data_IF_042622599727
#
_entry.id   IF_042622599727
#
_cell.length_a   1.000
_cell.length_b   1.000
_cell.length_c   1.000
_cell.angle_alpha   90.00
_cell.angle_beta   90.00
_cell.angle_gamma   90.00
#
_symmetry.space_group_name_H-M   'P 1'
#
loop_
_entity.id
_entity.type
_entity.pdbx_description
1 polymer ?
#
# COMPACT_ATOMS: atom_id res chain seq x y z
N UNK A 1 8.09 -30.54 40.95
CA UNK A 1 8.28 -30.39 40.07
C UNK A 1 7.22 -30.45 38.23
N UNK A 2 6.39 -31.23 38.67
CA UNK A 2 5.66 -30.91 37.29
C UNK A 2 5.70 -29.34 36.60
N UNK A 3 5.31 -28.43 37.84
CA UNK A 3 5.25 -27.23 37.81
C UNK A 3 6.15 -26.28 36.94
N UNK A 4 7.38 -27.08 37.37
CA UNK A 4 8.49 -26.30 36.93
C UNK A 4 8.77 -26.61 35.44
N UNK A 5 8.41 -27.52 35.02
CA UNK A 5 8.67 -28.51 33.27
C UNK A 5 7.43 -27.74 33.15
N UNK A 6 6.15 -27.38 33.11
CA UNK A 6 4.71 -27.18 32.42
C UNK A 6 5.26 -25.22 32.41
N UNK A 7 6.08 -24.50 32.74
CA UNK A 7 6.72 -23.65 33.17
C UNK A 7 7.69 -23.22 31.70
N UNK A 8 8.33 -24.34 31.99
CA UNK A 8 9.47 -24.29 30.79
C UNK A 8 9.27 -24.99 29.56
N UNK A 9 8.14 -25.75 29.23
CA UNK A 9 7.25 -26.02 28.09
C UNK A 9 6.72 -24.53 28.09
N UNK A 10 5.66 -23.51 28.31
CA UNK A 10 5.11 -22.40 28.13
C UNK A 10 6.04 -21.43 27.23
N UNK A 11 7.16 -21.61 28.00
CA UNK A 11 8.09 -20.58 27.70
C UNK A 11 8.86 -21.10 25.87
N UNK A 12 8.73 -22.05 26.30
CA UNK A 12 9.60 -23.04 24.72
C UNK A 12 8.58 -22.54 23.89
N UNK A 13 7.05 -22.77 24.28
CA UNK A 13 6.04 -22.30 22.67
C UNK A 13 6.06 -21.14 22.68
N UNK A 14 6.22 -20.11 23.92
CA UNK A 14 6.04 -18.86 23.29
C UNK A 14 7.33 -18.44 22.38
N UNK A 15 8.93 -18.95 22.25
CA UNK A 15 9.86 -18.92 21.70
C UNK A 15 9.34 -19.36 20.19
N UNK A 16 8.87 -20.12 20.45
CA UNK A 16 8.45 -20.67 18.99
C UNK A 16 7.33 -19.78 18.36
N UNK A 17 6.51 -19.30 18.76
CA UNK A 17 5.28 -18.65 18.25
C UNK A 17 6.67 -17.37 17.72
N UNK A 18 7.04 -16.64 18.65
CA UNK A 18 8.00 -15.48 18.29
C UNK A 18 8.98 -15.51 17.09
N UNK A 19 9.32 -16.73 16.91
CA UNK A 19 10.19 -17.14 15.58
C UNK A 19 9.65 -16.98 14.42
N UNK A 20 8.31 -17.56 14.64
CA UNK A 20 7.22 -17.83 13.32
C UNK A 20 6.89 -16.85 13.15
N UNK A 21 6.51 -15.65 14.05
CA UNK A 21 6.24 -14.16 13.73
C UNK A 21 7.15 -13.39 13.39
N UNK A 22 8.63 -13.74 13.85
CA UNK A 22 9.16 -13.07 13.26
C UNK A 22 9.86 -13.25 11.42
N UNK A 23 9.52 -14.74 11.49
CA UNK A 23 10.07 -15.39 9.96
C UNK A 23 8.73 -15.26 8.72
N UNK A 24 7.76 -14.74 9.31
CA UNK A 24 6.58 -14.13 8.39
C UNK A 24 6.89 -12.59 8.15
N UNK A 25 7.30 -11.97 9.26
CA UNK A 25 7.79 -10.45 8.80
C UNK A 25 9.22 -10.54 7.72
N UNK A 26 10.61 -11.77 8.05
CA UNK A 26 11.36 -11.53 7.16
C UNK A 26 10.82 -11.78 5.49
N UNK A 27 9.70 -12.60 5.61
CA UNK A 27 9.28 -13.29 4.36
C UNK A 27 8.66 -12.38 3.61
N UNK A 28 7.96 -11.03 4.28
CA UNK A 28 7.07 -10.31 3.79
C UNK A 28 8.78 -8.69 3.30
N UNK A 29 9.48 -8.69 4.55
CA UNK A 29 10.49 -7.90 3.72
C UNK A 29 11.21 -8.41 2.53
N UNK A 30 11.75 -9.80 2.33
CA UNK A 30 11.87 -10.61 1.16
C UNK A 30 11.33 -10.08 0.01
N UNK A 31 9.88 -10.53 0.12
CA UNK A 31 9.18 -10.53 -0.93
C UNK A 31 8.90 -8.70 -1.61
N UNK A 32 8.47 -8.05 -0.43
CA UNK A 32 8.91 -6.18 -1.21
C UNK A 32 10.33 -5.79 -1.36
N UNK A 33 11.49 -6.32 -1.11
CA UNK A 33 12.51 -6.19 -1.68
C UNK A 33 12.84 -7.04 -2.72
N UNK A 34 11.91 -7.81 -3.21
CA UNK A 34 12.20 -8.83 -4.61
C UNK A 34 11.39 -7.50 -5.67
N UNK A 35 10.45 -7.33 -5.17
CA UNK A 35 9.01 -6.80 -5.96
C UNK A 35 9.24 -5.38 -6.42
N UNK A 36 9.96 -4.29 -5.33
CA UNK A 36 10.25 -2.86 -6.10
C UNK A 36 11.50 -2.63 -5.96
N UNK A 37 12.73 -3.53 -5.60
CA UNK A 37 13.70 -3.39 -5.74
C UNK A 37 13.91 -1.97 -6.52
N UNK A 38 14.21 -1.87 -7.60
CA UNK A 38 14.52 -0.94 -8.76
C UNK A 38 13.26 -0.13 -8.68
N UNK A 39 11.93 0.27 -7.88
CA UNK A 39 11.28 1.26 -8.27
C UNK A 39 11.53 2.55 -7.79
N UNK A 40 11.98 3.71 -8.89
CA UNK A 40 12.11 5.20 -8.01
C UNK A 40 11.08 5.78 -7.43
N UNK A 41 9.63 5.35 -7.73
CA UNK A 41 8.68 6.28 -7.43
C UNK A 41 8.19 5.65 -6.19
N UNK A 42 8.06 4.20 -5.60
CA UNK A 42 7.95 3.80 -4.54
C UNK A 42 8.67 3.22 -3.72
N UNK A 43 8.84 2.94 -2.76
CA UNK A 43 9.27 2.48 -1.52
C UNK A 43 8.84 2.07 -0.31
N UNK A 44 8.55 0.61 -0.24
CA UNK A 44 7.98 0.30 0.68
C UNK A 44 8.76 -0.51 1.71
N UNK A 45 8.51 -0.60 3.14
CA UNK A 45 9.31 -0.76 4.28
C UNK A 45 8.19 -1.33 5.13
N UNK A 46 8.46 -2.66 5.57
CA UNK A 46 8.04 -3.25 6.83
C UNK A 46 8.50 -3.00 8.18
N UNK A 47 7.05 -2.34 8.59
CA UNK A 47 7.78 -2.10 10.00
C UNK A 47 7.47 -3.53 11.11
N UNK A 48 8.35 -4.45 11.34
CA UNK A 48 7.98 -5.09 12.37
C UNK A 48 7.12 -4.90 13.72
N UNK A 49 5.91 -5.39 14.16
CA UNK A 49 4.98 -5.47 14.64
C UNK A 49 4.26 -4.38 14.74
N UNK A 50 4.47 -3.56 13.68
CA UNK A 50 3.10 -2.71 13.45
C UNK A 50 4.02 -1.21 14.03
N UNK A 51 3.50 0.20 13.64
CA UNK A 51 3.57 1.57 14.68
C UNK A 51 2.21 2.08 14.38
N UNK A 52 1.18 1.87 13.69
CA UNK A 52 0.06 2.51 13.75
C UNK A 52 -0.62 2.78 15.17
N UNK A 53 -0.92 3.64 15.23
CA UNK A 53 -1.88 3.95 16.59
C UNK A 53 -3.35 3.19 16.86
N UNK A 54 -3.80 3.51 15.50
CA UNK A 54 -5.09 2.86 15.42
C UNK A 54 -5.40 1.54 15.15
N UNK A 55 -4.30 0.60 14.91
CA UNK A 55 -4.58 -0.61 14.71
C UNK A 55 -3.42 -1.29 15.78
N UNK A 56 -3.11 -1.00 16.63
CA UNK A 56 -2.66 -1.32 18.08
C UNK A 56 -3.55 -0.87 18.94
N UNK A 57 -4.16 -0.20 18.89
CA UNK A 57 -5.30 0.72 20.07
C UNK A 57 -6.57 -0.90 20.21
N UNK A 58 -6.88 -0.63 18.64
CA UNK A 58 -8.00 -1.62 18.44
C UNK A 58 -7.72 -3.19 18.74
N UNK A 59 -6.37 -3.90 18.45
CA UNK A 59 -5.87 -5.35 18.64
C UNK A 59 -5.62 -5.49 20.24
N UNK A 60 -5.50 -4.33 21.41
CA UNK A 60 -5.14 -4.20 22.63
C UNK A 60 -6.52 -4.27 23.23
N UNK A 61 -7.55 -3.62 22.48
CA UNK A 61 -9.17 -3.66 22.63
C UNK A 61 -9.70 -4.52 22.52
N UNK A 62 -9.48 -5.05 21.51
CA UNK A 62 -9.86 -6.60 21.54
C UNK A 62 -9.02 -7.60 22.20
N UNK A 63 -8.20 -7.31 22.43
CA UNK A 63 -7.14 -8.55 23.58
C UNK A 63 -8.08 -8.80 24.49
N UNK A 64 -8.30 -6.92 25.15
CA UNK A 64 -9.17 -7.07 26.72
C UNK A 64 -10.29 -7.47 26.41
N UNK A 65 -10.77 -7.66 25.76
CA UNK A 65 -12.69 -7.72 25.22
C UNK A 65 -13.53 -6.39 25.59
N UNK A 66 -12.51 -5.47 25.41
CA UNK A 66 -13.20 -4.34 25.88
C UNK A 66 -13.41 -3.15 24.46
N UNK A 67 -13.88 -3.30 23.80
CA UNK A 67 -14.23 -2.97 22.52
C UNK A 67 -14.88 -1.19 22.53
N UNK A 68 -15.25 -0.58 23.63
CA UNK A 68 -15.60 0.44 24.23
C UNK A 68 -14.81 1.96 25.02
N UNK A 69 -14.69 2.91 25.10
CA UNK A 69 -14.11 3.97 25.26
C UNK A 69 -13.99 3.56 27.00
N UNK A 70 -14.02 2.16 27.65
CA UNK A 70 -13.50 2.45 28.89
C UNK A 70 -12.09 1.98 28.70
N UNK A 71 -11.38 2.28 30.23
CA UNK A 71 -10.01 2.01 30.32
C UNK A 71 -8.81 2.93 29.09
N UNK A 72 -9.39 4.14 28.37
CA UNK A 72 -9.13 4.63 27.23
C UNK A 72 -7.63 4.98 27.76
N UNK A 73 -7.54 6.03 28.89
CA UNK A 73 -5.88 5.97 29.46
C UNK A 73 -5.00 4.94 29.44
N UNK A 74 -5.20 3.79 30.03
CA UNK A 74 -4.29 2.87 29.90
C UNK A 74 -3.99 2.13 28.41
N UNK A 75 -5.44 2.40 27.94
CA UNK A 75 -5.01 1.31 26.65
C UNK A 75 -4.07 2.67 25.67
N UNK A 76 -4.49 3.72 25.57
CA UNK A 76 -3.52 4.96 24.74
C UNK A 76 -2.18 4.98 25.70
N UNK A 77 -2.08 4.60 26.73
CA UNK A 77 -0.67 4.78 27.02
C UNK A 77 0.17 3.89 26.81
N UNK A 78 -0.40 2.34 26.41
CA UNK A 78 -0.03 1.25 26.14
C UNK A 78 0.21 0.77 24.61
N UNK A 79 -0.62 1.85 24.31
CA UNK A 79 -0.71 2.48 22.78
C UNK A 79 0.56 2.82 22.36
N UNK A 80 0.57 3.77 22.48
CA UNK A 80 1.87 5.07 22.61
C UNK A 80 3.00 4.08 22.76
N UNK A 81 3.16 3.61 24.22
CA UNK A 81 4.73 3.04 24.34
C UNK A 81 5.23 2.26 23.56
N UNK A 82 4.25 1.15 22.90
CA UNK A 82 4.75 0.39 20.98
C UNK A 82 4.55 1.20 19.90
N UNK A 83 4.30 1.73 19.83
CA UNK A 83 3.91 3.21 18.85
C UNK A 83 5.30 3.92 18.96
N UNK A 84 5.99 4.62 19.78
CA UNK A 84 6.85 5.37 19.73
C UNK A 84 8.18 4.69 19.74
N UNK A 85 8.25 3.47 20.32
CA UNK A 85 9.53 2.51 20.20
C UNK A 85 9.98 2.85 18.63
N UNK A 86 11.50 2.49 18.69
CA UNK A 86 12.15 2.12 17.43
C UNK A 86 12.17 0.58 17.41
N UNK A 87 12.20 0.25 16.19
CA UNK A 87 12.31 -1.00 16.06
C UNK A 87 12.78 -2.28 16.56
N UNK A 88 13.73 -1.70 17.37
CA UNK A 88 14.19 -2.58 18.25
C UNK A 88 14.24 -2.62 19.57
N UNK A 89 13.41 -2.22 20.17
CA UNK A 89 13.21 -1.61 21.56
C UNK A 89 11.36 -2.10 21.33
N UNK A 90 11.26 -1.91 19.99
CA UNK A 90 9.46 -2.34 20.04
C UNK A 90 9.27 -3.67 20.35
N UNK A 91 9.77 -4.75 20.40
CA UNK A 91 9.56 -6.31 20.79
C UNK A 91 9.86 -5.93 22.66
N UNK A 92 10.18 -5.34 23.44
CA UNK A 92 10.51 -5.11 24.62
C UNK A 92 9.31 -4.36 24.91
N UNK A 93 8.98 -3.62 23.86
CA UNK A 93 7.92 -2.63 24.85
C UNK A 93 6.12 -3.09 24.97
N UNK A 94 6.76 -4.43 23.69
CA UNK A 94 5.20 -5.44 23.32
C UNK A 94 5.50 -6.61 24.91
N UNK A 95 6.49 -6.98 24.92
CA UNK A 95 6.72 -7.94 26.28
C UNK A 95 6.36 -6.96 27.78
N UNK A 96 6.71 -6.02 27.59
CA UNK A 96 6.41 -4.98 29.09
C UNK A 96 4.64 -4.92 28.73
N UNK A 97 3.87 -4.46 27.77
CA UNK A 97 2.52 -4.56 27.77
C UNK A 97 1.86 -5.37 28.43
N UNK A 98 2.75 -6.92 27.79
CA UNK A 98 1.88 -8.21 28.04
C UNK A 98 2.15 -8.38 29.81
N UNK A 99 3.57 -7.92 30.04
CA UNK A 99 3.66 -8.37 31.74
C UNK A 99 2.71 -7.00 32.41
N UNK A 100 2.28 -6.15 32.18
CA UNK A 100 1.59 -5.55 32.79
C UNK A 100 0.01 -5.88 32.78
N UNK A 101 -0.51 -6.60 31.88
CA UNK A 101 -1.47 -7.03 31.83
C UNK A 101 -1.75 -8.69 32.57
N UNK A 102 -0.89 -9.54 32.52
CA UNK A 102 -1.02 -10.40 32.42
C UNK A 102 -0.50 -10.47 34.59
N UNK A 103 0.18 -9.39 35.05
CA UNK A 103 0.31 -9.13 36.58
C UNK A 103 -0.63 -7.54 36.91
N UNK A 104 -1.44 -7.17 36.02
CA UNK A 104 -2.74 -6.56 36.51
C UNK A 104 -2.07 -5.22 36.46
N UNK A 105 -0.94 -4.89 36.41
CA UNK A 105 -0.49 -3.58 36.63
C UNK A 105 -0.62 -2.58 35.60
N UNK A 106 -2.05 -2.23 35.95
CA UNK A 106 -2.69 -0.84 35.02
C UNK A 106 -2.97 0.22 36.47
N UNK A 107 -3.11 1.81 35.81
CA UNK A 107 -3.35 2.57 36.73
C UNK A 107 -4.68 2.70 37.17
N UNK A 108 -5.75 2.57 35.61
CA UNK A 108 -7.08 2.61 36.56
C UNK A 108 -7.42 1.43 37.25
N UNK A 109 -8.04 1.71 38.96
CA UNK A 109 -8.16 0.77 39.87
C UNK A 109 -9.48 0.10 38.95
N UNK A 110 -10.71 0.84 38.19
CA UNK A 110 -11.83 -0.38 37.85
C UNK A 110 -11.39 -1.08 36.36
N UNK A 111 -10.27 -0.76 36.15
CA UNK A 111 -9.44 -1.75 34.68
C UNK A 111 -8.96 -2.86 35.57
N UNK A 112 -8.01 -2.78 36.83
CA UNK A 112 -7.34 -3.87 37.49
C UNK A 112 -8.79 -4.60 38.18
N UNK A 113 -9.74 -4.21 38.47
CA UNK A 113 -11.12 -5.08 39.23
C UNK A 113 -11.51 -6.00 37.91
N UNK A 114 -11.44 -4.85 36.79
CA UNK A 114 -11.79 -5.71 35.53
C UNK A 114 -11.02 -7.08 35.08
N UNK A 115 -9.69 -7.12 35.29
CA UNK A 115 -8.67 -8.36 34.43
C UNK A 115 -8.84 -9.21 35.85
N UNK A 116 -9.45 -8.39 37.33
CA UNK A 116 -9.09 -9.43 38.26
C UNK A 116 -10.57 -10.57 38.02
N UNK A 117 -12.02 -10.17 37.85
CA UNK A 117 -12.73 -10.94 37.02
C UNK A 117 -12.33 -11.33 35.83
N UNK A 118 -11.63 -11.68 34.81
CA UNK A 118 -11.36 -12.26 33.51
C UNK A 118 -10.60 -13.28 33.97
N UNK A 119 -9.50 -13.33 35.17
CA UNK A 119 -9.39 -14.98 35.23
C UNK A 119 -9.71 -16.04 35.47
N UNK A 120 -10.46 -15.67 36.36
CA UNK A 120 -11.80 -16.79 36.71
C UNK A 120 -12.56 -17.32 35.69
N UNK A 121 -13.14 -16.45 34.69
CA UNK A 121 -14.00 -16.52 33.64
C UNK A 121 -13.20 -16.65 32.42
N UNK A 122 -12.35 -16.44 32.04
CA UNK A 122 -11.53 -16.11 30.48
C UNK A 122 -10.40 -17.02 30.85
N UNK A 123 -10.08 -18.22 30.93
CA UNK A 123 -8.77 -18.92 31.02
C UNK A 123 -7.73 -18.69 30.04
N UNK A 124 -8.62 -18.56 28.54
CA UNK A 124 -7.94 -18.59 27.42
C UNK A 124 -7.56 -16.90 27.66
N UNK A 125 -8.17 -16.04 28.09
CA UNK A 125 -7.35 -14.83 28.22
C UNK A 125 -6.22 -14.68 28.71
N UNK A 126 -5.51 -15.56 29.27
CA UNK A 126 -3.64 -15.28 29.14
C UNK A 126 -3.01 -15.84 27.63
N UNK A 127 -3.41 -16.76 27.51
CA UNK A 127 -2.79 -17.51 26.45
C UNK A 127 -2.85 -16.88 25.36
N UNK A 128 -4.01 -15.85 25.06
CA UNK A 128 -4.42 -14.62 24.11
C UNK A 128 -3.46 -13.42 24.51
N UNK A 129 -3.24 -13.05 25.30
CA UNK A 129 -2.34 -12.06 25.79
C UNK A 129 -0.90 -12.15 25.96
N UNK A 130 -0.53 -13.82 26.18
CA UNK A 130 1.32 -14.63 25.68
C UNK A 130 1.42 -14.32 24.55
N UNK A 131 0.33 -15.04 23.42
CA UNK A 131 0.79 -15.12 22.25
C UNK A 131 0.40 -14.21 21.22
N UNK A 132 -0.16 -13.18 22.04
CA UNK A 132 -0.24 -11.48 20.86
C UNK A 132 0.79 -10.96 20.57
N UNK A 133 1.02 -10.86 19.58
CA UNK A 133 1.99 -10.08 18.34
C UNK A 133 0.86 -9.09 17.69
N UNK A 134 1.24 -7.94 17.45
CA UNK A 134 0.81 -6.64 16.68
C UNK A 134 0.77 -7.38 15.17
N UNK A 135 0.31 -6.94 14.19
CA UNK A 135 0.61 -7.60 12.73
C UNK A 135 1.63 -6.25 12.45
N UNK A 136 2.23 -6.58 11.02
CA UNK A 136 3.54 -5.93 10.63
C UNK A 136 2.89 -4.96 9.67
N UNK A 137 3.27 -3.62 9.91
CA UNK A 137 2.83 -2.20 9.44
C UNK A 137 3.49 -2.29 7.85
N UNK A 138 3.01 -1.33 7.33
CA UNK A 138 3.93 -0.84 5.61
C UNK A 138 3.76 0.59 5.91
N UNK A 139 5.36 0.93 5.64
CA UNK A 139 5.33 2.44 5.58
C UNK A 139 5.66 2.57 4.43
N UNK A 140 4.98 3.25 3.46
CA UNK A 140 4.98 3.85 2.16
C UNK A 140 5.30 5.05 1.78
N UNK A 141 6.34 5.18 1.12
CA UNK A 141 7.04 6.41 0.56
C UNK A 141 6.68 6.41 -0.74
N UNK A 142 7.04 7.61 -1.02
CA UNK A 142 6.50 8.06 -2.59
C UNK A 142 7.84 9.10 -2.72
N UNK A 143 8.73 9.03 -4.33
CA UNK A 143 9.27 9.90 -4.26
C UNK A 143 8.59 11.50 -5.58
N UNK A 144 8.88 12.07 -5.43
CA UNK A 144 7.68 13.37 -6.02
C UNK A 144 8.43 13.29 -7.14
N UNK A 145 9.56 13.04 -7.65
CA UNK A 145 10.19 13.08 -8.99
C UNK A 145 10.70 12.52 -9.77
N UNK A 146 10.41 11.09 -8.73
CA UNK A 146 10.82 9.50 -9.31
C UNK A 146 12.02 9.49 -9.76
N UNK A 147 12.64 10.82 -9.01
CA UNK A 147 14.55 10.14 -8.98
C UNK A 147 15.02 9.19 -8.20
N UNK A 148 14.08 8.96 -7.20
CA UNK A 148 14.60 7.87 -5.71
C UNK A 148 15.24 8.18 -4.78
N UNK A 149 15.01 9.72 -4.90
CA UNK A 149 16.52 10.56 -3.44
C UNK A 149 15.23 11.40 -3.02
N UNK A 150 14.34 12.44 -3.01
CA UNK A 150 13.18 12.62 -2.07
C UNK A 150 12.40 11.95 -1.63
N UNK A 151 12.05 11.31 -0.46
CA UNK A 151 10.85 10.29 -0.19
C UNK A 151 10.18 11.29 1.15
N UNK A 152 8.74 11.28 0.90
CA UNK A 152 7.97 11.46 1.59
C UNK A 152 7.03 9.87 1.77
N UNK A 153 6.06 10.32 2.78
CA UNK A 153 4.85 9.50 3.61
C UNK A 153 4.03 9.74 2.64
N UNK A 154 3.55 8.42 1.93
CA UNK A 154 2.40 8.59 0.98
C UNK A 154 1.27 8.91 1.49
N UNK A 155 0.95 9.37 3.31
CA UNK A 155 -0.27 10.13 3.18
C UNK A 155 -0.16 11.40 3.69
N UNK A 156 1.10 11.78 3.03
CA UNK A 156 1.10 13.45 3.21
C UNK A 156 1.02 13.75 1.92
N UNK A 157 1.00 12.76 0.79
CA UNK A 157 0.71 13.01 -0.76
C UNK A 157 -0.53 13.93 -1.00
N UNK A 158 -0.67 14.20 -2.17
CA UNK A 158 -1.82 14.72 -2.60
C UNK A 158 -2.47 13.34 -3.03
N UNK A 159 -3.69 13.69 -3.99
CA UNK A 159 -4.78 12.22 -4.15
C UNK A 159 -3.87 11.80 -4.92
N UNK A 160 -3.43 12.47 -6.54
CA UNK A 160 -2.91 12.26 -7.38
C UNK A 160 -1.23 11.28 -7.12
N UNK A 161 -0.86 11.90 -6.46
CA UNK A 161 0.51 11.26 -5.42
C UNK A 161 0.40 10.10 -5.14
N UNK A 162 -0.60 9.60 -4.50
CA UNK A 162 -0.55 8.39 -3.95
C UNK A 162 -1.50 7.42 -4.78
N UNK A 163 -2.04 7.69 -5.43
CA UNK A 163 -2.47 6.73 -6.51
C UNK A 163 -1.42 6.78 -7.67
N UNK A 164 -0.15 7.76 -7.84
CA UNK A 164 0.23 7.19 -8.28
C UNK A 164 1.56 6.54 -8.21
N UNK A 165 2.26 6.07 -6.77
CA UNK A 165 2.87 5.27 -6.09
C UNK A 165 2.10 3.67 -5.96
N UNK A 166 0.59 4.06 -5.68
CA UNK A 166 -0.22 2.94 -5.95
C UNK A 166 0.09 2.26 -7.41
N UNK A 167 -0.35 3.01 -8.52
CA UNK A 167 -0.16 2.58 -9.39
C UNK A 167 1.40 1.87 -9.77
N UNK A 168 2.09 2.54 -9.55
CA UNK A 168 3.55 2.00 -9.52
C UNK A 168 3.90 0.83 -9.01
N UNK A 169 3.73 0.04 -8.01
CA UNK A 169 3.86 -0.69 -6.99
C UNK A 169 2.57 -1.63 -7.73
N UNK A 170 2.25 -1.69 -8.05
CA UNK A 170 0.66 -2.55 -8.94
C UNK A 170 1.62 -2.94 -10.38
N UNK A 171 2.02 -1.97 -11.00
CA UNK A 171 3.07 -1.86 -12.21
C UNK A 171 4.33 -3.08 -12.05
N UNK A 172 4.94 -2.75 -10.87
CA UNK A 172 5.79 -3.29 -10.46
C UNK A 172 5.78 -4.99 -9.92
N UNK A 173 4.68 -5.38 -9.85
CA UNK A 173 4.19 -6.85 -9.19
C UNK A 173 4.15 -8.03 -10.35
N UNK A 174 4.09 -9.23 -9.93
CA UNK A 174 2.95 -10.31 -10.94
C UNK A 174 3.61 -9.94 -12.74
N UNK A 175 3.45 -11.33 -13.17
CA UNK A 175 3.05 -11.16 -15.01
C UNK A 175 2.37 -11.64 -15.37
N UNK A 176 0.46 -11.83 -14.73
CA UNK A 176 -0.40 -12.02 -15.38
C UNK A 176 -1.09 -11.10 -15.75
N UNK A 177 -2.06 -10.97 -17.04
CA UNK A 177 -2.64 -9.71 -17.21
C UNK A 177 -3.08 -8.50 -16.41
N UNK A 178 -3.35 -7.33 -16.65
CA UNK A 178 -3.34 -6.59 -15.86
C UNK A 178 -4.58 -5.72 -16.76
N UNK A 179 -5.84 -5.30 -15.92
CA UNK A 179 -6.43 -4.53 -16.67
C UNK A 179 -6.89 -2.50 -16.08
N UNK A 180 -6.52 -1.90 -16.24
CA UNK A 180 -6.54 -0.30 -16.01
C UNK A 180 -7.74 0.14 -16.16
N UNK A 181 -8.31 0.79 -15.85
CA UNK A 181 -9.39 1.32 -16.44
C UNK A 181 -9.05 3.03 -15.59
N UNK A 182 -8.85 4.47 -16.43
CA UNK A 182 -8.71 5.51 -16.27
C UNK A 182 -7.66 5.66 -15.74
N UNK A 183 -6.47 5.26 -15.61
CA UNK A 183 -5.02 5.00 -14.63
C UNK A 183 -4.50 6.34 -14.49
N UNK A 184 -4.67 7.55 -15.84
CA UNK A 184 -4.49 8.98 -15.52
C UNK A 184 -5.18 9.58 -14.65
N UNK A 185 -7.03 9.59 -14.19
CA UNK A 185 -7.34 9.83 -13.37
C UNK A 185 -6.55 10.60 -12.02
N UNK A 186 -6.72 11.42 -11.37
CA UNK A 186 -6.35 12.25 -10.46
C UNK A 186 -4.68 12.43 -10.43
N UNK A 187 -4.09 12.57 -11.73
CA UNK A 187 -2.36 12.58 -12.20
C UNK A 187 -1.96 13.96 -12.78
N UNK A 188 -1.42 14.65 -11.90
CA UNK A 188 -1.20 16.02 -12.83
C UNK A 188 -0.25 15.12 -14.17
N UNK A 189 -0.48 15.88 -15.56
CA UNK A 189 0.28 15.41 -16.66
C UNK A 189 1.89 15.65 -16.60
N UNK A 190 2.61 15.55 -15.72
CA UNK A 190 3.95 15.26 -15.68
C UNK A 190 4.17 13.95 -15.17
N UNK A 191 3.29 13.68 -13.99
CA UNK A 191 3.50 12.52 -13.47
C UNK A 191 2.91 11.12 -14.29
N UNK A 192 1.83 11.60 -15.63
CA UNK A 192 1.66 10.85 -16.36
C UNK A 192 2.80 10.59 -17.01
N UNK A 193 3.21 10.90 -17.84
CA UNK A 193 4.54 11.13 -18.48
C UNK A 193 5.54 10.06 -18.03
N UNK A 194 6.27 10.19 -16.71
CA UNK A 194 7.10 9.97 -16.31
C UNK A 194 7.08 8.68 -15.63
N UNK A 195 5.77 8.57 -14.73
CA UNK A 195 5.45 7.33 -14.36
C UNK A 195 4.75 6.76 -15.27
N UNK A 196 3.59 6.74 -15.38
CA UNK A 196 2.46 5.69 -16.47
C UNK A 196 3.03 5.30 -17.63
N UNK A 197 3.51 6.39 -18.45
CA UNK A 197 3.64 5.96 -19.79
C UNK A 197 5.36 5.07 -19.86
N UNK A 198 6.39 4.99 -18.99
CA UNK A 198 7.53 4.74 -19.04
C UNK A 198 6.91 2.94 -18.04
N UNK A 199 6.22 3.12 -16.99
CA UNK A 199 6.03 1.52 -16.28
C UNK A 199 5.07 0.64 -17.83
N UNK A 200 4.03 1.92 -18.23
CA UNK A 200 3.30 0.94 -19.36
C UNK A 200 4.71 0.07 -20.04
N UNK A 201 5.87 0.47 -20.62
CA UNK A 201 6.57 0.71 -21.80
C UNK A 201 7.21 -0.84 -21.36
N UNK A 202 7.57 -0.78 -20.23
CA UNK A 202 8.41 -1.38 -19.39
C UNK A 202 7.39 -3.20 -19.09
N UNK A 203 6.30 -3.05 -18.28
CA UNK A 203 5.39 -4.25 -18.25
C UNK A 203 4.66 -4.46 -19.31
N UNK A 204 4.76 -3.39 -20.53
CA UNK A 204 4.36 -4.45 -21.68
C UNK A 204 5.02 -5.97 -22.73
N UNK A 205 6.33 -5.64 -22.37
CA UNK A 205 7.75 -6.53 -22.57
C UNK A 205 7.36 -7.84 -21.74
N UNK A 206 6.58 -8.09 -20.36
CA UNK A 206 6.36 -9.16 -19.82
C UNK A 206 5.12 -9.68 -19.36
N UNK A 207 3.70 -8.85 -19.62
CA UNK A 207 2.86 -8.87 -19.79
C UNK A 207 1.81 -8.46 -20.53
N UNK A 208 0.31 -8.91 -20.81
CA UNK A 208 -0.53 -8.63 -21.46
C UNK A 208 -0.92 -7.07 -20.68
N UNK A 209 -1.40 -5.94 -20.83
CA UNK A 209 -1.87 -4.65 -20.35
C UNK A 209 -3.67 -4.28 -21.44
N UNK A 210 -4.31 -4.31 -20.56
CA UNK A 210 -5.77 -3.65 -21.20
C UNK A 210 -5.80 -2.62 -20.62
N UNK A 211 -5.72 -1.36 -21.16
CA UNK A 211 -6.10 0.28 -20.88
C UNK A 211 -7.19 0.64 -21.32
N UNK A 212 -8.29 1.46 -20.49
CA UNK A 212 -9.34 2.15 -21.04
C UNK A 212 -8.94 3.49 -20.63
N UNK A 213 -8.78 4.22 -21.23
CA UNK A 213 -8.01 5.80 -21.37
C UNK A 213 -8.87 6.51 -22.54
N UNK A 214 -8.31 8.01 -22.08
CA UNK A 214 -8.80 9.13 -22.50
C UNK A 214 -7.78 10.13 -23.06
N UNK A 215 -6.67 9.55 -22.57
CA UNK A 215 -5.73 10.53 -22.48
C UNK A 215 -4.47 9.92 -23.91
N UNK A 216 -4.06 11.04 -24.69
CA UNK A 216 -3.61 9.99 -25.40
C UNK A 216 -1.79 9.98 -25.29
N UNK A 217 -1.05 10.73 -24.19
CA UNK A 217 0.35 10.15 -23.83
C UNK A 217 0.18 8.29 -23.59
N UNK A 218 -0.97 7.96 -23.14
CA UNK A 218 -0.96 6.68 -22.58
C UNK A 218 -1.09 5.43 -24.17
N UNK A 219 -1.82 6.24 -25.02
CA UNK A 219 -2.29 5.42 -26.07
C UNK A 219 -0.87 6.01 -26.79
N UNK A 220 -0.50 6.95 -27.39
CA UNK A 220 0.93 7.56 -28.36
C UNK A 220 1.99 7.24 -27.64
N UNK A 221 2.25 7.56 -26.58
CA UNK A 221 4.05 7.78 -25.89
C UNK A 221 4.01 6.13 -25.36
N UNK A 222 3.05 5.22 -25.08
CA UNK A 222 3.02 4.30 -24.30
C UNK A 222 2.94 2.98 -25.14
N UNK A 223 3.37 3.42 -26.57
CA UNK A 223 3.40 2.51 -27.85
C UNK A 223 2.21 1.45 -28.10
N UNK A 224 1.06 2.10 -27.82
CA UNK A 224 0.29 0.63 -27.91
C UNK A 224 0.02 0.06 -29.63
N UNK A 225 0.12 -1.34 -29.29
CA UNK A 225 0.42 -2.42 -30.07
C UNK A 225 -1.03 -2.52 -31.01
N UNK A 226 -2.35 -2.53 -29.89
CA UNK A 226 -3.82 -2.37 -30.22
C UNK A 226 -4.54 -1.22 -29.74
N UNK A 227 -5.26 -0.67 -30.60
CA UNK A 227 -6.35 0.37 -30.16
C UNK A 227 -7.70 -0.35 -30.46
N UNK A 228 -8.70 0.01 -29.55
CA UNK A 228 -9.95 0.09 -30.05
C UNK A 228 -10.65 0.89 -29.51
N UNK A 229 -10.85 2.27 -30.51
CA UNK A 229 -11.94 3.12 -30.28
C UNK A 229 -13.09 2.49 -29.75
N UNK A 230 -13.65 3.31 -28.97
CA UNK A 230 -14.89 2.64 -28.67
C UNK A 230 -16.11 4.04 -28.84
N UNK A 231 -17.25 3.51 -29.11
CA UNK A 231 -18.05 5.08 -29.15
C UNK A 231 -20.00 4.26 -28.93
N UNK A 232 -20.46 5.37 -28.24
CA UNK A 232 -21.83 4.89 -27.72
C UNK A 232 -22.80 5.71 -28.43
N UNK A 233 -23.13 4.39 -29.47
CA UNK A 233 -24.62 5.07 -30.21
C UNK A 233 -25.56 4.26 -30.43
N UNK A 234 -27.20 4.58 -30.33
CA UNK A 234 -28.38 4.36 -30.05
C UNK A 234 -28.08 3.27 -29.00
N UNK A 235 -27.68 3.66 -27.35
CA UNK A 235 -27.60 2.76 -26.35
C UNK A 235 -26.53 1.65 -26.35
N UNK A 236 -26.01 1.81 -27.70
CA UNK A 236 -24.92 0.59 -27.32
C UNK A 236 -23.24 1.29 -27.37
N UNK A 237 -22.61 0.46 -26.81
CA UNK A 237 -20.87 1.13 -26.49
C UNK A 237 -20.61 -0.05 -28.12
N UNK A 238 -19.80 0.86 -28.83
CA UNK A 238 -19.43 -0.30 -30.35
C UNK A 238 -18.06 0.29 -30.42
N UNK A 239 -17.50 -0.88 -30.96
CA UNK A 239 -16.03 -0.37 -31.54
C UNK A 239 -16.01 0.03 -32.84
N UNK A 240 -15.53 1.54 -33.05
CA UNK A 240 -16.19 1.55 -34.38
C UNK A 240 -14.47 1.71 -35.10
N UNK A 241 -13.33 1.73 -34.52
CA UNK A 241 -12.10 1.55 -35.00
C UNK A 241 -11.32 0.57 -34.06
N UNK A 242 -10.06 -0.29 -35.23
CA UNK A 242 -9.55 -0.91 -34.69
C UNK A 242 -8.23 -0.91 -34.97
N UNK A 243 -7.14 -1.18 -34.34
CA UNK A 243 -5.75 -1.56 -35.25
C UNK A 243 -4.34 -0.95 -34.53
N UNK A 244 -3.38 -0.88 -35.11
CA UNK A 244 -2.12 0.20 -34.66
C UNK A 244 -2.16 1.13 -34.99
N UNK A 245 -1.06 2.16 -34.28
CA UNK A 245 -1.31 3.26 -34.58
C UNK A 245 -0.33 3.55 -35.92
N UNK A 246 0.17 2.83 -36.59
CA UNK A 246 0.24 2.50 -38.05
C UNK A 246 -0.85 2.53 -38.66
N UNK A 247 -1.39 2.47 -38.89
CA UNK A 247 -2.60 2.57 -39.53
C UNK A 247 -3.65 4.21 -39.69
N UNK A 248 -3.45 4.86 -40.85
CA UNK A 248 -3.68 6.29 -40.96
C UNK A 248 -4.80 6.32 -40.66
N UNK A 249 -5.96 5.39 -40.85
CA UNK A 249 -7.96 5.48 -39.94
C UNK A 249 -7.55 5.43 -38.98
N UNK A 250 -6.75 4.55 -38.17
CA UNK A 250 -6.70 4.62 -36.43
C UNK A 250 -6.15 5.71 -35.93
N UNK A 251 -5.02 6.42 -36.44
CA UNK A 251 -4.60 7.43 -36.16
C UNK A 251 -5.33 8.74 -36.01
N UNK A 252 -6.27 8.97 -37.56
CA UNK A 252 -7.11 10.03 -37.16
C UNK A 252 -7.99 9.65 -36.01
N UNK A 253 -8.95 8.57 -35.90
CA UNK A 253 -10.06 8.62 -35.00
C UNK A 253 -9.23 8.62 -33.65
N UNK A 254 -7.89 8.64 -33.21
CA UNK A 254 -7.15 8.49 -32.15
C UNK A 254 -7.03 10.33 -31.68
N UNK A 255 -6.38 11.16 -32.81
CA UNK A 255 -6.43 12.74 -33.28
C UNK A 255 -7.93 12.98 -32.91
N UNK A 256 -8.98 12.41 -33.78
CA UNK A 256 -10.64 13.16 -33.31
C UNK A 256 -10.90 13.01 -32.24
N UNK A 257 -10.44 11.64 -31.42
CA UNK A 257 -10.95 11.43 -30.20
C UNK A 257 -10.77 12.38 -28.79
N UNK A 258 -9.07 12.18 -28.80
CA UNK A 258 -7.71 12.43 -27.69
C UNK A 258 -7.71 13.81 -27.99
N UNK A 259 -7.34 14.47 -29.40
CA UNK A 259 -6.90 15.60 -29.47
C UNK A 259 -7.81 16.58 -29.78
N UNK A 260 -9.26 16.52 -30.52
CA UNK A 260 -9.84 17.29 -30.67
C UNK A 260 -9.88 17.50 -32.64
N UNK A 261 -9.28 16.80 -32.62
CA UNK A 261 -9.05 16.62 -34.18
C UNK A 261 -7.37 17.13 -34.64
N UNK A 262 -7.68 17.75 -35.92
CA UNK A 262 -6.49 17.64 -36.73
C UNK A 262 -5.64 19.21 -36.47
N UNK A 263 -6.97 19.67 -36.31
CA UNK A 263 -6.92 21.28 -36.32
C UNK A 263 -6.35 21.96 -34.97
N UNK A 264 -7.04 21.35 -34.24
CA UNK A 264 -6.92 21.26 -32.57
C UNK A 264 -5.35 21.33 -32.25
N UNK A 265 -5.33 20.17 -32.93
CA UNK A 265 -3.81 19.60 -32.43
C UNK A 265 -2.70 20.53 -33.18
N UNK A 266 -3.20 21.16 -34.25
CA UNK A 266 -1.61 21.60 -35.06
C UNK A 266 -2.02 23.10 -34.67
N UNK A 267 -2.70 23.98 -33.85
CA UNK A 267 -3.24 25.22 -33.13
C UNK A 267 -2.54 24.74 -31.62
N UNK A 268 -2.67 23.87 -31.09
CA UNK A 268 -1.59 23.77 -30.29
C UNK A 268 -0.26 23.67 -30.01
N UNK A 269 0.27 22.60 -31.16
CA UNK A 269 1.71 23.06 -31.54
C UNK A 269 2.40 23.84 -32.01
N UNK A 270 1.15 24.88 -32.87
CA UNK A 270 2.02 25.70 -33.48
C UNK A 270 2.03 26.87 -32.27
N UNK A 271 1.15 26.96 -31.10
CA UNK A 271 1.32 27.94 -29.80
C UNK A 271 2.17 27.88 -29.02
N UNK A 272 2.54 25.82 -28.83
CA UNK A 272 3.58 25.81 -27.62
C UNK A 272 4.97 24.88 -27.84
N UNK A 273 4.81 24.31 -29.12
CA UNK A 273 5.70 23.40 -29.93
C UNK A 273 7.22 24.57 -30.70
N UNK A 274 6.03 25.25 -31.29
CA UNK A 274 6.82 26.37 -32.52
C UNK A 274 8.15 27.25 -31.54
N UNK A 275 9.43 26.83 -31.72
CA UNK A 275 10.30 27.50 -30.79
C UNK A 275 11.01 26.94 -29.95
N UNK A 276 10.39 25.69 -29.51
CA UNK A 276 11.17 25.30 -28.17
C UNK A 276 11.93 24.02 -28.53
N UNK A 277 11.72 23.52 -29.96
CA UNK A 277 12.44 22.64 -30.40
C UNK A 277 13.53 22.57 -31.35
N UNK A 278 14.03 24.57 -31.79
CA UNK A 278 14.73 25.03 -32.34
C UNK A 278 15.85 25.38 -31.16
N UNK A 279 15.56 25.46 -30.08
CA UNK A 279 16.70 26.38 -28.86
C UNK A 279 17.96 24.61 -28.51
#
# INVERSE_FOLDING_TARGET
KEKVELKKDIELKKGEVLQARQAITEKRKAFINKTIRQNQFVRIKVVPFGNNELHIERDLRQLIDASDDRFSDDVTEMTAKICNANNDDRLKCIEDVKQKLLNKQVKNGHFKNYLDKKEPNSPEFFDHVTCWYPEDDLDIEYSREGDGRNWSAILQGSKGQRSAALLAFLLSFGQEPIVLDQPEDDLDNHLIYDLIVTQIRENKLRRQLIIVTHNPNIVVNGDAEMIFAMDFVNGQCSVTKKGSLQKKDVRFEVCRVMEGGLDALSRRWARLGKGMLDA
#
